data_IF_270429568041
#
_entry.id   IF_270429568041
#
_cell.length_a   1.000
_cell.length_b   1.000
_cell.length_c   1.000
_cell.angle_alpha   90.00
_cell.angle_beta   90.00
_cell.angle_gamma   90.00
#
_symmetry.space_group_name_H-M   'P 1'
#
loop_
_entity.id
_entity.type
_entity.pdbx_description
1 polymer ?
#
# COMPACT_ATOMS: atom_id res chain seq x y z
N UNK A 1 8.26 -28.82 15.97
CA UNK A 1 8.81 -28.60 14.89
C UNK A 1 8.78 -27.24 14.05
N UNK A 2 10.31 -26.90 14.52
CA UNK A 2 10.41 -25.38 13.71
C UNK A 2 9.89 -25.29 12.70
N UNK A 3 9.39 -24.59 11.76
CA UNK A 3 9.51 -24.27 10.44
C UNK A 3 10.69 -23.52 10.09
N UNK A 4 11.12 -24.14 9.57
CA UNK A 4 12.57 -23.77 8.61
C UNK A 4 11.75 -22.00 8.40
N UNK A 5 12.83 -21.52 8.89
CA UNK A 5 12.29 -19.94 7.91
C UNK A 5 13.46 -19.65 7.01
N UNK A 6 12.92 -18.72 6.02
CA UNK A 6 13.67 -18.98 4.44
C UNK A 6 14.82 -17.50 5.33
N UNK A 7 15.83 -17.75 4.45
CA UNK A 7 17.15 -16.16 4.21
C UNK A 7 16.56 -15.20 4.57
N UNK A 8 15.43 -14.43 4.17
CA UNK A 8 14.74 -13.45 4.70
C UNK A 8 13.97 -13.10 6.04
N UNK A 9 14.01 -14.72 6.47
CA UNK A 9 12.79 -14.43 7.80
C UNK A 9 11.41 -14.68 7.92
N UNK A 10 10.78 -15.15 6.90
CA UNK A 10 9.74 -15.15 6.43
C UNK A 10 9.23 -16.55 6.98
N UNK A 11 8.43 -17.33 7.13
CA UNK A 11 7.99 -18.63 6.57
C UNK A 11 7.76 -19.30 4.87
N UNK A 12 8.02 -20.53 5.04
CA UNK A 12 8.72 -20.98 3.40
C UNK A 12 7.36 -20.63 2.85
N UNK A 13 7.40 -20.18 1.42
CA UNK A 13 6.10 -20.00 1.15
C UNK A 13 5.21 -18.71 1.35
N UNK A 14 5.38 -18.31 2.28
CA UNK A 14 5.15 -16.82 3.00
C UNK A 14 4.08 -15.95 1.64
N UNK A 15 5.36 -15.81 0.78
CA UNK A 15 4.98 -15.21 -0.58
C UNK A 15 4.11 -15.30 -1.73
N UNK A 16 4.15 -16.81 -1.54
CA UNK A 16 2.77 -17.20 -2.44
C UNK A 16 1.56 -16.88 -2.56
N UNK A 17 0.89 -17.30 -3.73
CA UNK A 17 -0.31 -16.88 -4.17
C UNK A 17 -1.20 -18.02 -4.67
N UNK A 18 -2.38 -18.23 -4.81
CA UNK A 18 -2.83 -19.16 -5.46
C UNK A 18 -2.79 -18.70 -6.93
N UNK A 19 -3.29 -17.54 -7.41
CA UNK A 19 -3.04 -17.27 -8.70
C UNK A 19 -1.83 -16.88 -9.22
N UNK A 20 -0.85 -17.71 -9.63
CA UNK A 20 0.62 -17.10 -10.03
C UNK A 20 0.69 -16.66 -11.11
N UNK A 21 -0.47 -16.59 -12.27
CA UNK A 21 -0.44 -15.84 -13.60
C UNK A 21 0.10 -14.45 -13.61
N UNK A 22 0.49 -13.86 -14.31
CA UNK A 22 0.73 -12.54 -14.75
C UNK A 22 -0.04 -11.68 -14.02
N UNK A 23 0.34 -10.54 -13.48
CA UNK A 23 -0.63 -9.62 -12.73
C UNK A 23 -1.27 -8.85 -14.19
N UNK A 24 -0.06 -8.43 -15.12
CA UNK A 24 -0.72 -7.40 -15.97
C UNK A 24 -2.23 -8.18 -16.17
N UNK A 25 -1.98 -9.91 -16.92
CA UNK A 25 -3.49 -10.63 -17.26
C UNK A 25 -5.01 -10.06 -16.43
N UNK A 26 -4.90 -10.05 -14.85
CA UNK A 26 -5.24 -10.17 -13.72
C UNK A 26 -6.16 -8.63 -14.12
N UNK A 27 -4.77 -7.85 -13.81
CA UNK A 27 -5.72 -6.21 -13.71
C UNK A 27 -6.04 -5.69 -15.55
N UNK A 28 -6.16 -6.22 -16.58
CA UNK A 28 -6.36 -5.70 -17.88
C UNK A 28 -7.93 -5.51 -17.77
N UNK A 29 -8.64 -5.93 -16.90
CA UNK A 29 -10.46 -5.18 -17.20
C UNK A 29 -9.76 -3.91 -16.10
N UNK A 30 -10.47 -2.82 -16.44
CA UNK A 30 -10.59 -1.59 -15.63
C UNK A 30 -12.03 -1.71 -14.57
N UNK A 31 -11.54 -1.47 -13.40
CA UNK A 31 -12.52 -1.74 -11.94
C UNK A 31 -12.79 -0.54 -11.61
N UNK A 32 -13.51 0.34 -11.87
CA UNK A 32 -13.87 1.67 -11.61
C UNK A 32 -14.86 1.34 -10.50
N UNK A 33 -14.43 1.00 -9.29
CA UNK A 33 -15.51 0.32 -8.24
C UNK A 33 -14.46 0.59 -6.88
N UNK A 34 -14.91 1.12 -5.50
CA UNK A 34 -14.53 1.13 -3.86
C UNK A 34 -14.54 -0.55 -3.84
N UNK A 35 -13.12 -0.36 -3.29
CA UNK A 35 -13.04 -2.04 -2.68
C UNK A 35 -13.22 -2.02 -0.74
N UNK A 36 -13.75 -0.64 -0.98
CA UNK A 36 -13.83 -0.43 0.84
C UNK A 36 -14.98 0.25 1.00
N UNK A 37 -15.66 0.07 2.38
CA UNK A 37 -16.44 0.58 2.51
C UNK A 37 -17.13 2.49 2.86
N UNK A 38 -17.78 3.29 2.54
CA UNK A 38 -17.88 4.51 3.19
C UNK A 38 -16.83 4.87 4.04
N UNK A 39 -17.50 4.49 5.51
CA UNK A 39 -16.64 4.80 6.52
C UNK A 39 -15.04 4.27 6.50
N UNK A 40 -14.76 3.27 6.14
CA UNK A 40 -13.56 2.85 5.60
C UNK A 40 -12.66 4.00 4.61
N UNK A 41 -13.46 4.51 3.80
CA UNK A 41 -12.79 5.33 2.83
C UNK A 41 -12.89 6.94 3.56
N UNK A 42 -13.89 7.21 4.25
CA UNK A 42 -13.46 8.24 5.53
C UNK A 42 -12.19 8.49 6.04
N UNK A 43 -12.26 7.08 7.00
CA UNK A 43 -11.02 6.82 7.50
C UNK A 43 -9.54 6.66 7.54
N UNK A 44 -9.64 6.69 5.82
CA UNK A 44 -8.26 6.77 5.18
C UNK A 44 -8.30 8.24 4.78
N UNK A 45 -8.95 9.63 4.17
CA UNK A 45 -9.20 10.48 3.71
C UNK A 45 -8.71 11.15 5.36
N UNK A 46 -9.41 10.88 6.07
CA UNK A 46 -9.01 11.71 7.76
C UNK A 46 -7.57 11.55 8.40
N UNK A 47 -7.29 9.98 8.07
CA UNK A 47 -5.57 9.79 8.46
C UNK A 47 -4.62 10.49 7.56
N UNK A 48 -5.08 10.67 6.76
CA UNK A 48 -3.89 11.29 5.61
C UNK A 48 -3.96 12.55 5.83
N UNK A 49 -5.04 13.52 6.22
CA UNK A 49 -5.27 14.58 6.51
C UNK A 49 -4.39 14.86 7.88
N UNK A 50 -4.65 14.10 8.82
CA UNK A 50 -3.93 13.66 10.33
C UNK A 50 -2.39 14.02 9.85
N UNK A 51 -1.74 13.23 9.13
CA UNK A 51 -0.63 12.90 8.81
C UNK A 51 0.00 13.99 7.58
N UNK A 52 -0.54 15.27 7.25
CA UNK A 52 -0.45 16.12 6.45
C UNK A 52 0.09 15.59 4.81
N UNK A 53 -0.60 14.41 4.27
CA UNK A 53 -0.37 13.72 3.74
C UNK A 53 -0.90 14.79 2.48
N UNK A 54 -1.68 15.47 2.03
CA UNK A 54 -2.01 16.43 1.20
C UNK A 54 -1.71 17.37 0.84
N UNK A 55 -0.66 18.17 1.93
CA UNK A 55 0.42 19.43 2.00
C UNK A 55 1.69 19.31 1.43
N UNK A 56 2.11 17.77 0.64
CA UNK A 56 3.21 17.83 -0.18
C UNK A 56 3.00 17.09 -1.89
N UNK A 57 4.02 16.61 -2.38
CA UNK A 57 4.05 16.12 -3.18
C UNK A 57 3.78 14.51 -3.21
N UNK A 58 3.14 14.18 -3.80
CA UNK A 58 2.66 12.57 -2.75
C UNK A 58 2.92 11.40 -4.20
N UNK A 59 3.15 9.98 -3.98
CA UNK A 59 3.34 9.16 -4.57
C UNK A 59 2.46 7.79 -4.01
N UNK A 60 0.96 7.47 -4.86
CA UNK A 60 0.30 6.59 -4.35
C UNK A 60 0.96 5.89 -5.10
N UNK A 61 0.57 4.34 -4.39
CA UNK A 61 1.45 2.83 -4.98
C UNK A 61 0.50 1.95 -4.83
N UNK A 62 1.16 1.32 -6.73
CA UNK A 62 -0.62 0.45 -6.53
C UNK A 62 -2.42 0.97 -6.06
N UNK A 63 -2.08 2.14 -7.05
CA UNK A 63 -3.00 3.08 -7.42
C UNK A 63 -4.05 2.61 -8.32
N UNK A 64 -5.40 3.20 -8.17
CA UNK A 64 -6.26 2.93 -9.39
C UNK A 64 -6.72 4.50 -9.81
N UNK A 65 -8.46 4.22 -9.55
CA UNK A 65 -9.05 5.29 -10.08
C UNK A 65 -9.55 6.33 -9.25
N UNK A 66 -9.40 6.47 -8.52
CA UNK A 66 -9.33 6.93 -6.80
C UNK A 66 -8.00 6.76 -5.64
N UNK A 67 -8.04 7.88 -5.29
CA UNK A 67 -6.81 8.22 -4.07
C UNK A 67 -7.16 8.08 -2.60
N UNK A 68 -8.65 8.59 -2.75
CA UNK A 68 -9.19 8.69 -1.50
C UNK A 68 -8.77 9.69 -0.22
N UNK A 69 -7.56 10.57 -0.93
CA UNK A 69 -7.77 11.61 -0.46
C UNK A 69 -8.37 13.12 -0.33
N UNK A 70 -8.04 13.83 0.51
CA UNK A 70 -9.58 14.82 0.52
C UNK A 70 -9.72 15.96 -0.01
N UNK A 71 -8.63 16.07 -0.74
CA UNK A 71 -8.41 17.13 -1.36
C UNK A 71 -6.94 17.03 -2.47
N UNK A 72 -7.00 17.69 -3.42
CA UNK A 72 -5.59 17.07 -4.28
C UNK A 72 -4.41 17.78 -3.56
N UNK A 73 -3.45 17.52 -3.64
CA UNK A 73 -2.03 17.31 -3.56
C UNK A 73 -1.46 18.76 -3.58
N UNK A 74 -0.88 19.40 -2.88
CA UNK A 74 -0.13 21.08 -2.92
C UNK A 74 1.07 20.76 -4.23
N UNK A 75 2.13 19.86 -4.30
CA UNK A 75 2.92 19.66 -4.79
C UNK A 75 2.43 18.34 -5.88
N UNK A 76 1.52 18.27 -6.04
CA UNK A 76 0.81 16.99 -7.78
C UNK A 76 0.61 15.32 -6.91
N UNK A 77 0.09 14.93 -7.66
CA UNK A 77 -0.11 13.50 -7.00
C UNK A 77 0.56 12.90 -8.74
N UNK A 78 1.48 11.59 -8.24
CA UNK A 78 1.66 10.73 -8.87
C UNK A 78 0.72 9.25 -8.43
N UNK A 79 0.07 8.91 -9.39
CA UNK A 79 -0.50 8.03 -9.52
C UNK A 79 0.53 6.20 -10.21
N UNK A 80 1.13 4.81 -9.18
CA UNK A 80 1.70 4.26 -9.86
C UNK A 80 0.67 3.35 -9.45
N UNK A 81 0.56 2.43 -10.38
CA UNK A 81 -0.37 0.97 -10.89
C UNK A 81 -0.63 0.41 -11.78
N UNK A 82 -1.34 -0.75 -11.90
CA UNK A 82 -1.34 -1.48 -13.43
C UNK A 82 -2.18 -1.11 -14.28
N UNK A 83 -3.25 -0.46 -14.44
CA UNK A 83 -4.27 -0.27 -15.23
C UNK A 83 -4.20 0.99 -15.79
N UNK A 84 -3.75 1.70 -16.55
CA UNK A 84 -3.49 2.80 -17.28
C UNK A 84 -4.79 3.87 -17.63
N UNK A 85 -6.62 2.63 -17.70
CA UNK A 85 -7.06 3.41 -18.17
C UNK A 85 -7.29 3.79 -16.18
N UNK A 86 -7.99 3.06 -15.47
CA UNK A 86 -8.46 3.29 -14.24
C UNK A 86 -7.08 4.53 -13.65
N UNK A 87 -5.71 4.70 -13.68
CA UNK A 87 -4.82 5.39 -13.22
C UNK A 87 -5.25 6.96 -13.91
N UNK A 88 -6.02 7.57 -15.22
CA UNK A 88 -6.08 7.98 -16.18
C UNK A 88 -6.92 8.38 -15.68
N UNK A 89 -8.62 7.87 -14.77
CA UNK A 89 -9.80 8.12 -14.02
C UNK A 89 -9.14 9.11 -13.11
N UNK A 90 -8.85 9.08 -12.73
CA UNK A 90 -7.64 9.17 -10.86
C UNK A 90 -8.32 11.17 -11.09
N UNK A 91 -9.06 11.39 -10.73
CA UNK A 91 -9.68 12.82 -10.28
C UNK A 91 -8.38 14.06 -10.13
N UNK A 92 -7.47 13.31 -9.24
CA UNK A 92 -6.34 13.92 -8.46
C UNK A 92 -4.78 13.80 -8.78
N UNK A 93 -4.93 12.71 -9.95
CA UNK A 93 -3.28 12.54 -10.32
C UNK A 93 -3.33 13.61 -11.64
N UNK A 94 -2.05 14.12 -11.24
CA UNK A 94 -0.77 14.82 -12.33
C UNK A 94 -0.40 13.86 -13.09
N UNK A 95 0.07 13.30 -12.64
CA UNK A 95 1.32 11.92 -13.02
C UNK A 95 0.95 10.14 -13.23
N UNK A 96 0.78 9.65 -13.96
CA UNK A 96 0.61 8.64 -14.05
C UNK A 96 1.73 7.72 -14.47
N UNK A 97 2.00 6.50 -13.57
CA UNK A 97 2.82 5.68 -14.12
C UNK A 97 2.49 4.13 -13.97
N UNK A 98 2.70 3.23 -14.73
CA UNK A 98 2.42 2.07 -15.32
C UNK A 98 3.12 0.81 -15.12
N UNK A 99 3.34 0.76 -14.06
CA UNK A 99 4.16 -0.28 -13.46
C UNK A 99 3.60 -1.76 -12.36
N UNK A 100 4.29 -2.61 -12.76
CA UNK A 100 4.55 -4.07 -12.12
C UNK A 100 5.67 -4.31 -10.85
N UNK A 101 4.77 -3.49 -9.79
CA UNK A 101 6.18 -3.99 -8.48
C UNK A 101 6.29 -4.94 -8.37
N UNK A 102 5.29 -6.54 -8.44
CA UNK A 102 6.25 -7.48 -8.20
C UNK A 102 6.93 -7.94 -9.30
N UNK A 103 7.09 -7.32 -10.24
CA UNK A 103 7.80 -7.66 -11.35
C UNK A 103 9.49 -6.82 -11.04
N UNK A 104 9.15 -5.56 -11.15
CA UNK A 104 10.09 -4.72 -10.82
C UNK A 104 9.60 -3.51 -9.58
N UNK A 105 10.41 -3.80 -8.46
CA UNK A 105 10.37 -3.15 -7.27
C UNK A 105 11.28 -1.66 -7.21
N UNK A 106 11.63 -1.64 -8.14
CA UNK A 106 12.27 -0.12 -8.49
C UNK A 106 11.67 1.06 -9.06
N UNK A 107 11.09 2.11 -8.05
CA UNK A 107 11.03 3.29 -8.65
C UNK A 107 11.40 3.85 -9.02
N UNK A 108 10.85 4.71 -10.50
CA UNK A 108 11.47 5.26 -11.55
C UNK A 108 11.58 6.45 -11.34
N UNK A 109 11.78 6.78 -9.81
CA UNK A 109 11.96 8.56 -9.52
C UNK A 109 13.27 8.76 -8.61
N UNK A 110 13.40 9.78 -8.56
CA UNK A 110 14.98 10.30 -8.16
C UNK A 110 14.55 10.11 -6.19
N UNK A 111 15.97 10.15 -5.86
CA UNK A 111 15.88 9.63 -4.39
C UNK A 111 15.64 11.72 -3.59
N UNK A 112 14.78 11.67 -2.88
CA UNK A 112 14.34 12.43 -2.15
C UNK A 112 13.12 13.81 -2.90
N UNK A 113 12.52 12.56 -3.68
CA UNK A 113 11.18 13.71 -4.64
C UNK A 113 9.87 13.37 -3.77
N UNK A 114 9.50 12.80 -3.18
CA UNK A 114 7.69 13.20 -2.39
C UNK A 114 8.59 13.43 -1.18
N UNK A 115 6.93 14.04 -0.27
CA UNK A 115 7.07 14.32 0.90
C UNK A 115 6.02 12.73 1.43
N UNK A 116 5.25 12.48 0.70
CA UNK A 116 4.63 11.20 1.18
C UNK A 116 4.41 10.07 0.41
N UNK A 117 4.23 9.09 0.61
CA UNK A 117 4.19 8.02 -0.16
C UNK A 117 3.19 6.81 0.98
N UNK A 118 1.72 6.96 -0.33
CA UNK A 118 0.81 5.73 0.19
C UNK A 118 0.47 4.71 -0.35
N UNK A 119 -0.32 3.47 -0.04
CA UNK A 119 -0.52 2.46 -0.41
C UNK A 119 -1.88 1.75 0.53
N UNK A 120 -2.76 2.04 -0.21
CA UNK A 120 -3.97 1.74 0.19
C UNK A 120 -4.33 0.69 -0.57
N UNK A 121 -4.98 -0.07 1.21
CA UNK A 121 -5.37 -1.65 0.89
C UNK A 121 -4.73 -2.50 -0.06
N UNK A 122 -3.83 -2.51 -0.96
CA UNK A 122 -3.28 -3.38 -1.71
C UNK A 122 -1.52 -4.23 -0.89
N UNK A 123 -1.19 -3.84 -0.35
CA UNK A 123 -0.06 -4.16 0.19
C UNK A 123 0.06 -6.05 0.57
N UNK A 124 -1.17 -6.71 0.67
CA UNK A 124 -0.98 -7.79 0.96
C UNK A 124 -0.85 -8.63 -0.87
N UNK A 125 -0.69 -7.81 -1.76
CA UNK A 125 -0.55 -8.31 -3.35
C UNK A 125 1.20 -8.25 -3.63
N UNK A 126 2.09 -7.63 -2.77
CA UNK A 126 3.32 -7.68 -3.25
C UNK A 126 3.96 -8.93 -2.39
N UNK A 127 5.11 -9.45 -3.46
CA UNK A 127 5.65 -10.46 -3.39
C UNK A 127 6.95 -9.87 -2.79
N UNK A 128 7.21 -9.19 -2.99
CA UNK A 128 8.86 -8.21 -2.73
C UNK A 128 8.40 -6.85 -1.69
N UNK A 129 7.38 -7.39 -0.58
CA UNK A 129 6.82 -5.97 0.05
C UNK A 129 8.28 -4.77 0.78
N UNK A 130 9.44 -5.41 1.15
CA UNK A 130 10.61 -4.95 1.70
C UNK A 130 11.41 -4.19 1.00
N UNK A 131 11.64 -4.69 -0.65
CA UNK A 131 12.24 -3.82 -1.62
C UNK A 131 11.24 -2.67 -2.03
N UNK A 132 10.15 -3.06 -2.21
CA UNK A 132 8.90 -1.26 -2.74
C UNK A 132 9.29 -0.83 -1.48
N UNK A 133 8.94 -0.89 -0.37
CA UNK A 133 9.23 -0.31 0.84
C UNK A 133 10.77 0.11 1.03
N UNK A 134 11.57 -0.16 0.37
CA UNK A 134 13.21 0.51 0.88
C UNK A 134 13.48 1.72 -0.60
N UNK A 135 12.62 1.30 -1.61
CA UNK A 135 12.22 2.16 -2.61
C UNK A 135 11.45 3.08 -2.24
N UNK A 136 10.37 3.05 -1.59
CA UNK A 136 9.65 4.05 -1.03
C UNK A 136 10.52 5.08 -0.24
N UNK A 137 11.47 4.31 0.78
CA UNK A 137 11.67 4.96 1.88
C UNK A 137 13.05 6.27 1.23
N UNK A 138 13.59 5.48 0.30
CA UNK A 138 14.65 6.26 -0.78
C UNK A 138 14.16 7.20 -1.90
N UNK A 139 12.73 7.80 -2.15
CA UNK A 139 11.99 8.80 -2.71
C UNK A 139 11.27 9.33 -2.04
N UNK A 140 11.12 9.26 -0.73
CA UNK A 140 10.64 9.80 0.50
C UNK A 140 11.88 11.19 0.60
N UNK A 141 12.13 12.11 0.68
CA UNK A 141 12.55 13.54 1.62
C UNK A 141 12.70 13.11 2.74
N UNK A 142 13.87 13.57 3.28
CA UNK A 142 14.03 13.52 5.07
C UNK A 142 12.44 14.23 5.96
N UNK A 143 12.03 13.32 6.57
CA UNK A 143 10.71 13.75 7.49
C UNK A 143 9.62 13.44 6.61
N UNK A 144 9.69 12.92 5.39
CA UNK A 144 8.37 12.48 4.43
C UNK A 144 8.05 11.00 5.22
N UNK A 145 6.59 11.02 4.80
CA UNK A 145 5.67 9.60 5.21
C UNK A 145 5.23 9.20 4.60
N UNK A 146 5.17 7.83 5.21
CA UNK A 146 5.34 6.18 4.55
C UNK A 146 3.35 6.20 5.33
N UNK A 147 3.14 5.91 4.48
CA UNK A 147 1.32 5.91 5.00
C UNK A 147 0.71 4.39 4.25
N UNK A 148 0.72 3.19 4.98
CA UNK A 148 0.50 2.08 4.15
C UNK A 148 -1.38 2.27 4.89
N UNK A 149 -2.44 1.78 4.06
CA UNK A 149 -4.00 1.40 5.09
C UNK A 149 -4.31 -0.05 4.14
N UNK A 150 -4.96 -0.66 4.95
CA UNK A 150 -5.38 -1.97 4.78
C UNK A 150 -6.55 -2.24 5.67
N UNK A 151 -7.41 -3.35 5.27
CA UNK A 151 -8.53 -4.19 5.53
C UNK A 151 -9.04 -5.54 5.30
N UNK A 152 -10.20 -6.11 5.58
CA UNK A 152 -9.87 -7.44 5.70
C UNK A 152 -10.88 -8.07 4.41
N UNK A 153 -10.59 -6.98 3.27
CA UNK A 153 -10.67 -6.91 2.07
C UNK A 153 -9.90 -7.12 0.99
N UNK A 154 -9.81 -8.03 0.37
CA UNK A 154 -8.50 -8.60 -0.45
C UNK A 154 -8.97 -9.37 -1.98
N UNK A 155 -8.50 -9.47 -2.76
CA UNK A 155 -8.89 -10.49 -4.12
C UNK A 155 -7.90 -11.51 -3.39
N UNK A 156 -8.57 -13.12 -2.93
CA UNK A 156 -7.97 -13.93 -2.32
C UNK A 156 -6.86 -14.87 -3.17
N UNK A 157 -7.12 -14.53 -4.25
CA UNK A 157 -6.05 -15.56 -5.70
C UNK A 157 -5.12 -14.78 -5.64
N UNK A 158 -5.11 -13.55 -5.51
CA UNK A 158 -3.74 -12.49 -5.73
C UNK A 158 -2.93 -12.16 -4.29
N UNK A 159 -3.88 -12.02 -3.26
CA UNK A 159 -3.43 -12.20 -1.87
C UNK A 159 -2.03 -12.92 -1.62
N UNK A 160 -0.92 -12.72 -0.94
CA UNK A 160 0.01 -13.85 -0.29
C UNK A 160 -0.02 -14.54 0.54
N UNK A 161 0.38 -16.00 0.64
CA UNK A 161 -0.19 -16.80 1.99
C UNK A 161 -0.37 -16.40 2.94
N UNK A 162 0.68 -15.68 3.06
CA UNK A 162 1.05 -15.44 5.16
C UNK A 162 -0.01 -14.11 4.84
N UNK A 163 -0.49 -13.37 4.46
CA UNK A 163 -1.68 -12.70 4.61
C UNK A 163 -2.96 -13.92 4.85
N UNK A 164 -3.03 -14.58 4.22
CA UNK A 164 -4.58 -15.00 4.28
C UNK A 164 -4.42 -16.03 5.35
N UNK A 165 -3.52 -16.45 6.32
CA UNK A 165 -3.03 -17.27 6.84
C UNK A 165 -3.19 -16.60 8.10
N UNK A 166 -3.38 -15.14 8.04
CA UNK A 166 -3.15 -14.36 9.64
C UNK A 166 -4.55 -13.73 10.02
N UNK A 167 -5.23 -13.32 11.29
CA UNK A 167 -6.07 -12.70 11.59
C UNK A 167 -5.20 -11.36 11.54
N UNK A 168 -6.45 -10.25 12.04
CA UNK A 168 -6.42 -9.02 11.85
C UNK A 168 -4.84 -8.80 12.46
N UNK A 169 -4.80 -8.84 14.10
CA UNK A 169 -3.39 -8.48 14.24
C UNK A 169 -2.12 -8.72 14.23
N UNK A 170 -2.17 -10.28 13.20
CA UNK A 170 -0.87 -11.09 12.14
C UNK A 170 -0.82 -9.91 11.35
N UNK A 171 -2.04 -9.60 10.63
CA UNK A 171 -1.99 -8.71 9.33
C UNK A 171 -1.03 -7.33 9.97
N UNK A 172 -1.63 -6.83 10.93
CA UNK A 172 -0.80 -5.30 11.73
C UNK A 172 0.57 -5.98 11.61
N UNK A 173 0.81 -7.27 12.58
CA UNK A 173 2.14 -7.27 12.70
C UNK A 173 3.19 -8.17 11.84
N UNK A 174 2.16 -7.98 10.28
CA UNK A 174 2.93 -8.00 9.27
C UNK A 174 3.07 -7.04 8.57
N UNK A 175 2.91 -5.62 8.28
CA UNK A 175 2.70 -4.51 7.70
C UNK A 175 3.76 -4.12 8.41
N UNK A 176 3.58 -4.01 9.95
CA UNK A 176 4.65 -3.64 11.11
C UNK A 176 6.38 -3.68 10.63
N UNK A 177 6.38 -5.52 10.05
CA UNK A 177 7.26 -6.05 10.06
C UNK A 177 8.03 -5.70 8.90
N UNK A 178 6.94 -5.23 7.66
CA UNK A 178 8.24 -4.71 6.26
C UNK A 178 8.02 -3.44 6.42
N UNK A 179 7.57 -2.30 6.96
CA UNK A 179 8.06 -1.23 7.03
C UNK A 179 9.41 -1.27 8.14
N UNK A 180 9.47 -2.04 9.13
CA UNK A 180 10.88 -1.77 10.31
C UNK A 180 12.15 -2.34 8.92
N UNK A 181 11.52 -3.67 8.17
CA UNK A 181 12.55 -4.37 7.54
C UNK A 181 13.04 -3.38 6.21
N UNK A 182 11.81 -2.78 6.21
CA UNK A 182 12.60 -1.24 5.03
C UNK A 182 13.60 -0.23 5.82
N UNK A 183 13.50 -0.45 6.35
CA UNK A 183 14.18 1.01 7.65
C UNK A 183 13.49 1.44 7.88
N UNK A 184 12.72 1.98 8.24
CA UNK A 184 11.78 2.79 9.12
C UNK A 184 11.41 2.86 10.35
N UNK A 185 11.81 3.31 11.06
CA UNK A 185 12.17 3.52 12.93
C UNK A 185 10.68 4.27 12.90
N UNK A 186 10.17 4.23 14.60
CA UNK A 186 9.01 4.81 15.13
C UNK A 186 7.45 4.17 14.81
N UNK A 187 7.85 2.97 13.98
CA UNK A 187 6.42 2.45 12.89
C UNK A 187 5.64 2.42 14.15
N UNK A 188 4.21 3.33 13.37
CA UNK A 188 3.10 3.61 14.62
C UNK A 188 1.63 2.87 13.34
N UNK A 189 0.79 2.04 14.48
CA UNK A 189 -0.24 1.71 13.67
C UNK A 189 -1.58 1.34 14.88
N UNK A 190 -2.73 1.57 13.94
CA UNK A 190 -4.19 2.04 14.32
C UNK A 190 -4.61 0.92 13.73
N UNK A 191 -5.80 1.08 14.72
CA UNK A 191 -7.27 0.89 13.86
C UNK A 191 -8.22 2.04 13.66
N UNK A 192 -9.06 2.38 12.49
CA UNK A 192 -9.21 3.89 11.91
C UNK A 192 -10.77 3.76 12.29
N UNK A 193 -11.51 2.47 11.89
CA UNK A 193 -12.67 2.75 11.96
C UNK A 193 -13.10 1.85 12.96
N UNK A 194 -14.39 2.29 13.51
CA UNK A 194 -14.99 1.33 14.81
C UNK A 194 -15.27 -0.02 14.34
N UNK A 195 -15.43 -1.14 15.21
CA UNK A 195 -15.75 -2.59 14.73
C UNK A 195 -16.87 -2.39 14.92
N UNK A 196 -17.74 -2.62 13.71
CA UNK A 196 -19.04 -2.98 13.71
C UNK A 196 -19.53 -4.19 13.07
N UNK A 197 -20.52 -5.24 12.67
CA UNK A 197 -20.72 -6.03 12.09
C UNK A 197 -21.33 -5.79 10.70
N UNK A 198 -20.31 -6.54 9.62
CA UNK A 198 -21.05 -5.90 8.26
C UNK A 198 -20.08 -4.61 7.72
N UNK A 199 -19.75 -3.82 8.45
CA UNK A 199 -18.30 -2.94 7.90
C UNK A 199 -16.69 -3.12 8.17
N UNK A 200 -16.38 -2.39 6.89
CA UNK A 200 -15.04 -3.06 6.96
C UNK A 200 -14.10 -2.47 8.06
N UNK A 201 -13.24 -3.17 8.51
CA UNK A 201 -12.26 -2.71 9.11
C UNK A 201 -11.16 -2.07 8.73
N UNK A 202 -10.84 -0.99 9.07
CA UNK A 202 -9.39 0.05 8.22
C UNK A 202 -8.28 0.01 9.33
N UNK A 203 -7.23 -0.57 8.78
CA UNK A 203 -6.06 -0.55 9.94
C UNK A 203 -5.01 0.91 8.90
N UNK A 204 -4.12 1.32 9.96
CA UNK A 204 -3.41 1.83 8.84
C UNK A 204 -1.56 1.96 10.37
N UNK A 205 -0.91 1.62 8.60
CA UNK A 205 0.74 1.64 9.60
C UNK A 205 1.27 2.75 8.99
N UNK A 206 2.49 3.51 9.92
CA UNK A 206 2.98 4.49 8.85
C UNK A 206 4.02 4.95 9.52
N UNK A 207 5.22 5.33 9.05
CA UNK A 207 6.69 6.14 9.56
C UNK A 207 6.90 7.20 9.04
N UNK A 208 7.83 7.78 9.57
CA UNK A 208 8.09 9.01 8.65
C UNK A 208 9.87 8.49 8.75
N UNK A 209 10.47 8.59 7.28
CA UNK A 209 12.08 9.06 6.59
C UNK A 209 12.62 9.71 7.65
N UNK A 210 13.84 8.91 8.04
CA UNK A 210 14.69 9.39 8.90
C UNK A 210 15.85 10.52 7.81
#
# INVERSE_FOLDING_TARGET
MDAAVSDDGWPPGFFDRQDRGDDADFYVPARLVTHIDEDAIAAVSELYDELGVPDGRVLDLMSSWVSHLSRKPSGGLVALGMNAVELQANPLADEVVVQDLNVDSRLPFQDASFDAVVCCVSIDYLVHPVEVLREAARVLRPGGVVVLTFSNRCFPTKAVRGWLATDEDGRVAIVRTYLERAGFEGVTTALRTKRRRGRDPLYGAWARSG
#
